data_IF_477748426509
#
_entry.id   IF_477748426509
#
_cell.length_a   1.000
_cell.length_b   1.000
_cell.length_c   1.000
_cell.angle_alpha   90.00
_cell.angle_beta   90.00
_cell.angle_gamma   90.00
#
_symmetry.space_group_name_H-M   'P 1'
#
loop_
_entity.id
_entity.type
_entity.pdbx_description
1 polymer ?
#
# COMPACT_ATOMS: atom_id res chain seq x y z
N UNK A 1 -24.71 -11.58 14.04
CA UNK A 1 -25.15 -10.78 12.86
C UNK A 1 -23.94 -9.80 13.12
N UNK A 2 -24.21 -8.28 13.84
CA UNK A 2 -23.66 -7.72 14.17
C UNK A 2 -21.90 -7.52 13.75
N UNK A 3 -21.38 -8.38 14.59
CA UNK A 3 -19.92 -8.20 14.48
C UNK A 3 -18.98 -8.24 13.32
N UNK A 4 -20.11 -9.53 12.01
CA UNK A 4 -19.48 -9.93 11.50
C UNK A 4 -19.59 -8.99 10.18
N UNK A 5 -20.93 -8.16 10.13
CA UNK A 5 -21.35 -7.09 9.23
C UNK A 5 -20.34 -5.97 9.35
N UNK A 6 -20.07 -5.97 10.83
CA UNK A 6 -19.11 -4.88 11.23
C UNK A 6 -17.64 -4.85 10.38
N UNK A 7 -17.45 -6.36 10.82
CA UNK A 7 -16.07 -6.46 10.07
C UNK A 7 -15.58 -6.13 8.22
N UNK A 8 -16.67 -6.84 7.83
CA UNK A 8 -17.27 -6.55 6.66
C UNK A 8 -17.17 -5.59 6.08
N UNK A 9 -17.28 -4.39 6.64
CA UNK A 9 -17.76 -3.47 6.66
C UNK A 9 -16.23 -2.81 6.65
N UNK A 10 -15.56 -2.52 7.04
CA UNK A 10 -14.67 -1.64 7.68
C UNK A 10 -13.55 -2.80 6.61
N UNK A 11 -13.29 -4.15 5.97
CA UNK A 11 -13.16 -4.43 4.17
C UNK A 11 -13.06 -3.39 3.20
N UNK A 12 -14.52 -3.36 3.15
CA UNK A 12 -14.90 -2.59 2.07
C UNK A 12 -14.54 -1.33 2.36
N UNK A 13 -14.55 -0.49 3.11
CA UNK A 13 -14.26 0.74 3.51
C UNK A 13 -12.41 1.02 2.94
N UNK A 14 -11.80 0.37 3.92
CA UNK A 14 -10.44 0.04 2.99
C UNK A 14 -10.15 -0.36 2.20
N UNK A 15 -10.82 -1.46 1.13
CA UNK A 15 -10.54 -1.47 -0.44
C UNK A 15 -11.12 -0.29 -1.14
N UNK A 16 -12.11 0.31 -0.89
CA UNK A 16 -12.85 1.39 -1.41
C UNK A 16 -11.76 2.41 -1.39
N UNK A 17 -11.34 2.95 -0.43
CA UNK A 17 -10.33 4.22 -0.42
C UNK A 17 -8.70 3.65 -0.67
N UNK A 18 -8.71 2.75 -0.51
CA UNK A 18 -6.99 2.31 -1.21
C UNK A 18 -7.46 2.62 -2.75
N UNK A 19 -8.25 1.43 -3.31
CA UNK A 19 -8.53 1.80 -5.16
C UNK A 19 -8.70 3.15 -5.45
N UNK A 20 -9.57 3.85 -4.55
CA UNK A 20 -9.40 5.49 -4.89
C UNK A 20 -8.30 6.38 -5.03
N UNK A 21 -7.24 5.71 -4.01
CA UNK A 21 -5.85 6.40 -4.17
C UNK A 21 -5.37 5.91 -5.44
N UNK A 22 -5.52 4.41 -5.70
CA UNK A 22 -4.70 3.71 -6.94
C UNK A 22 -5.37 4.19 -7.88
N UNK A 23 -6.65 4.67 -8.62
CA UNK A 23 -6.58 5.66 -9.43
C UNK A 23 -6.14 6.75 -9.56
N UNK A 24 -6.23 7.58 -8.66
CA UNK A 24 -5.21 8.81 -8.66
C UNK A 24 -4.22 8.80 -9.65
N UNK A 25 -3.24 7.77 -9.08
CA UNK A 25 -1.87 7.23 -9.59
C UNK A 25 -2.02 6.72 -11.38
N UNK A 26 -3.26 6.16 -11.31
CA UNK A 26 -3.01 5.78 -12.90
C UNK A 26 -3.96 6.43 -14.31
N UNK A 27 -4.54 7.56 -13.14
CA UNK A 27 -5.54 8.47 -14.65
C UNK A 27 -3.92 9.72 -14.93
N UNK A 28 -3.09 9.75 -14.14
CA UNK A 28 -1.85 10.42 -14.80
C UNK A 28 -0.30 10.03 -15.05
N UNK A 29 -0.15 9.94 -15.97
CA UNK A 29 1.40 9.80 -16.75
C UNK A 29 2.20 10.91 -16.66
N UNK A 30 1.49 11.81 -17.14
CA UNK A 30 2.36 13.42 -17.55
C UNK A 30 2.23 14.14 -16.59
N UNK A 31 2.47 14.12 -15.16
CA UNK A 31 2.69 14.94 -14.33
C UNK A 31 3.86 15.40 -13.88
N UNK A 32 3.85 17.05 -14.07
CA UNK A 32 4.96 17.92 -13.31
C UNK A 32 5.33 17.11 -11.78
N UNK A 33 6.62 17.38 -11.60
CA UNK A 33 7.41 17.36 -10.25
C UNK A 33 6.10 18.02 -8.81
N UNK A 34 5.60 19.12 -9.14
CA UNK A 34 4.74 19.70 -7.84
C UNK A 34 3.66 18.92 -7.99
N UNK A 35 3.29 18.51 -8.93
CA UNK A 35 1.56 17.45 -8.77
C UNK A 35 2.03 16.51 -7.97
N UNK A 36 2.83 15.92 -8.73
CA UNK A 36 3.47 14.41 -7.93
C UNK A 36 3.92 14.26 -6.53
N UNK A 37 4.46 15.28 -5.64
CA UNK A 37 4.52 15.96 -4.06
C UNK A 37 3.17 15.85 -3.83
N UNK A 38 2.49 16.60 -4.39
CA UNK A 38 0.63 16.87 -3.79
C UNK A 38 0.23 15.48 -3.52
N UNK A 39 0.12 14.79 -5.13
CA UNK A 39 -0.59 13.63 -5.37
C UNK A 39 0.31 12.44 -4.18
N UNK A 40 1.42 12.46 -3.20
CA UNK A 40 1.74 11.92 -2.34
C UNK A 40 1.21 12.40 -0.68
N UNK A 41 0.74 14.01 -0.60
CA UNK A 41 0.32 14.41 0.91
C UNK A 41 -1.52 14.29 0.72
N UNK A 42 -2.00 14.20 -0.14
CA UNK A 42 -2.98 13.73 -0.84
C UNK A 42 -3.30 12.23 -0.32
N UNK A 43 -2.47 11.46 -0.86
CA UNK A 43 -2.17 9.84 -0.38
C UNK A 43 -2.27 9.59 1.34
N UNK A 44 -1.39 10.18 1.82
CA UNK A 44 -0.94 10.30 3.19
C UNK A 44 -2.14 11.01 3.87
N UNK A 45 -2.97 11.71 3.65
CA UNK A 45 -3.85 12.44 4.05
C UNK A 45 -5.04 11.39 4.20
N UNK A 46 -5.66 10.60 2.84
CA UNK A 46 -6.51 9.72 2.67
C UNK A 46 -6.52 8.82 3.66
N UNK A 47 -4.92 8.18 3.82
CA UNK A 47 -4.87 7.03 5.09
C UNK A 47 -5.18 6.95 5.90
N UNK A 48 -4.62 8.61 6.38
CA UNK A 48 -4.79 9.25 7.99
C UNK A 48 -6.37 9.45 8.30
N UNK A 49 -7.12 9.82 7.39
CA UNK A 49 -8.20 10.59 7.80
C UNK A 49 -9.29 8.96 7.82
N UNK A 50 -9.30 8.53 6.46
CA UNK A 50 -10.53 7.33 6.39
C UNK A 50 -9.90 6.17 6.93
N UNK A 51 -8.64 5.79 7.05
CA UNK A 51 -8.36 4.78 7.04
C UNK A 51 -7.34 4.64 9.00
N UNK A 52 -7.46 5.64 9.62
CA UNK A 52 -6.60 6.18 10.24
C UNK A 52 -5.18 4.95 10.29
N UNK A 53 -4.74 5.52 8.99
CA UNK A 53 -3.37 4.56 8.73
C UNK A 53 -2.66 5.44 8.31
N UNK A 54 -1.34 5.58 9.64
CA UNK A 54 0.10 6.59 9.58
C UNK A 54 1.10 6.30 8.32
N UNK A 55 0.67 6.98 7.25
CA UNK A 55 2.16 6.15 5.93
C UNK A 55 3.10 6.40 6.38
N UNK A 56 3.94 7.54 6.99
CA UNK A 56 5.02 8.09 7.41
C UNK A 56 5.25 7.30 8.55
N UNK A 57 4.51 6.75 9.65
CA UNK A 57 5.17 6.06 10.67
C UNK A 57 5.27 4.52 10.07
N UNK A 58 4.20 4.33 9.04
CA UNK A 58 4.34 3.13 8.44
C UNK A 58 5.64 2.64 7.73
N UNK A 59 6.33 3.52 6.79
CA UNK A 59 7.01 3.24 6.44
C UNK A 59 8.70 3.45 7.19
N UNK A 60 8.73 4.13 7.98
CA UNK A 60 9.79 4.05 9.18
C UNK A 60 10.15 2.76 10.17
N UNK A 61 9.01 1.72 9.98
CA UNK A 61 8.56 1.01 11.01
C UNK A 61 10.05 -0.79 9.99
N UNK A 62 10.69 -1.47 11.13
CA UNK A 62 11.11 -2.41 10.45
C UNK A 62 9.74 -3.62 10.28
N UNK A 63 10.04 -4.86 9.64
CA UNK A 63 9.48 -5.88 9.63
C UNK A 63 7.98 -6.58 10.20
N UNK A 64 8.60 -6.27 11.49
CA UNK A 64 7.80 -7.25 12.43
C UNK A 64 6.98 -5.99 13.08
N UNK A 65 7.39 -4.64 13.19
CA UNK A 65 6.63 -3.59 13.43
C UNK A 65 5.41 -3.15 12.70
N UNK A 66 5.61 -3.58 11.39
CA UNK A 66 5.29 -3.15 10.19
C UNK A 66 3.96 -4.53 10.38
N UNK A 67 4.24 -5.54 10.27
CA UNK A 67 3.31 -6.81 10.64
C UNK A 67 2.18 -6.39 11.90
N UNK A 68 2.68 -5.95 12.78
CA UNK A 68 2.21 -5.68 13.86
C UNK A 68 1.18 -4.86 13.77
N UNK A 69 1.46 -3.35 13.10
CA UNK A 69 0.74 -2.14 12.94
C UNK A 69 -0.40 -2.54 11.67
N UNK A 70 -0.21 -2.98 11.04
CA UNK A 70 -1.42 -3.93 9.96
C UNK A 70 -2.10 -4.53 10.52
N UNK A 71 -1.33 -5.41 11.52
CA UNK A 71 -2.58 -6.69 11.86
C UNK A 71 -3.47 -5.64 12.86
N UNK A 72 -3.37 -4.55 13.31
CA UNK A 72 -3.87 -4.16 14.56
C UNK A 72 -5.57 -3.00 13.24
N UNK A 73 -5.44 -3.15 12.35
CA UNK A 73 -6.44 -2.95 11.66
C UNK A 73 -7.44 -3.94 11.12
N UNK A 74 -8.81 -3.59 11.56
CA UNK A 74 -9.86 -4.99 11.46
C UNK A 74 -10.18 -4.82 10.04
N UNK A 75 -10.15 -3.64 9.30
CA UNK A 75 -10.30 -4.05 7.66
C UNK A 75 -9.16 -4.58 6.74
N UNK A 76 -8.16 -5.11 7.72
CA UNK A 76 -7.46 -6.15 6.82
C UNK A 76 -8.13 -7.27 6.29
N UNK A 77 -7.52 -7.78 5.01
CA UNK A 77 -7.74 -8.88 4.09
C UNK A 77 -6.36 -8.92 3.43
N UNK A 78 -6.19 -9.92 2.47
CA UNK A 78 -5.18 -10.12 1.17
C UNK A 78 -5.54 -8.68 0.42
N UNK A 79 -6.81 -8.82 -0.11
CA UNK A 79 -6.59 -7.81 -0.95
C UNK A 79 -6.66 -6.37 -0.81
N UNK A 80 -6.97 -5.95 -0.30
CA UNK A 80 -6.19 -4.82 0.95
C UNK A 80 -5.22 -4.56 0.72
N UNK A 81 -4.32 -5.59 1.46
CA UNK A 81 -3.04 -5.47 1.32
C UNK A 81 -2.34 -5.51 0.40
N UNK A 82 -2.43 -6.17 -0.71
CA UNK A 82 -2.21 -6.28 -1.76
C UNK A 82 -2.08 -5.08 -2.81
N UNK A 83 -3.58 -4.38 -2.66
CA UNK A 83 -3.54 -2.98 -2.81
C UNK A 83 -3.13 -1.72 -2.07
N UNK A 84 -2.73 -1.96 -1.15
CA UNK A 84 -1.82 -1.00 -0.30
C UNK A 84 -0.14 -1.08 -1.06
N UNK A 85 0.11 -2.74 -1.21
CA UNK A 85 1.23 -2.69 -1.67
C UNK A 85 1.70 -2.24 -3.26
N UNK A 86 0.75 -1.83 -3.57
CA UNK A 86 0.29 -1.34 -5.22
C UNK A 86 0.57 0.33 -4.88
N UNK A 87 -0.09 0.62 -3.78
CA UNK A 87 -0.45 2.09 -3.77
C UNK A 87 1.11 2.79 -3.41
N UNK A 88 2.04 1.99 -2.68
CA UNK A 88 3.30 1.92 -2.25
C UNK A 88 4.26 1.94 -3.36
N UNK A 89 3.91 1.32 -4.43
CA UNK A 89 4.61 0.63 -5.46
C UNK A 89 5.07 1.61 -6.37
N UNK A 90 3.52 2.18 -6.66
CA UNK A 90 2.99 3.79 -7.30
C UNK A 90 4.10 4.68 -6.79
N UNK A 91 4.03 4.80 -5.47
CA UNK A 91 4.58 5.99 -5.17
C UNK A 91 6.01 5.98 -4.85
N UNK A 92 6.52 4.36 -4.55
CA UNK A 92 7.89 4.59 -5.05
C UNK A 92 8.29 4.75 -6.29
N UNK A 93 7.72 4.33 -7.64
CA UNK A 93 8.11 4.39 -9.06
C UNK A 93 8.50 5.74 -9.28
N UNK A 94 7.05 6.67 -8.93
CA UNK A 94 6.88 8.56 -9.11
C UNK A 94 7.89 9.03 -7.95
N UNK A 95 8.19 8.52 -7.18
CA UNK A 95 9.48 9.57 -6.18
C UNK A 95 10.64 9.49 -6.60
N UNK A 96 11.03 11.05 -6.86
CA UNK A 96 11.76 11.70 -7.47
C UNK A 96 12.96 12.00 -6.83
N UNK A 97 12.27 11.79 -5.24
CA UNK A 97 13.16 12.42 -3.92
C UNK A 97 14.30 11.02 -3.45
N UNK A 98 14.48 11.15 -2.05
CA UNK A 98 15.32 9.93 -1.62
C UNK A 98 14.58 9.08 -1.03
N UNK A 99 13.32 9.19 -0.73
CA UNK A 99 12.63 7.88 -0.45
C UNK A 99 11.87 6.62 -1.16
N UNK A 100 12.31 6.96 -2.62
CA UNK A 100 11.67 5.59 -3.52
C UNK A 100 12.02 4.57 -2.98
N UNK A 101 12.99 4.06 -2.46
CA UNK A 101 13.87 3.14 -1.94
C UNK A 101 12.64 2.40 -0.49
N UNK A 102 12.82 3.35 0.20
CA UNK A 102 11.54 3.32 1.31
C UNK A 102 10.43 2.84 1.43
N UNK A 103 9.47 3.17 -0.05
CA UNK A 103 8.52 3.23 -0.47
C UNK A 103 8.15 1.70 -1.20
N UNK A 104 9.33 1.48 -1.89
CA UNK A 104 9.77 0.00 -2.97
C UNK A 104 10.00 -0.87 -2.13
N UNK A 105 10.77 -0.51 -0.73
CA UNK A 105 11.04 -1.85 0.36
C UNK A 105 9.58 -2.48 1.17
N UNK A 106 9.29 -1.11 1.24
CA UNK A 106 7.89 -1.56 2.00
C UNK A 106 7.12 -1.70 1.19
N UNK A 107 6.61 -1.94 0.15
CA UNK A 107 5.35 -2.75 -0.81
C UNK A 107 6.15 -4.03 -1.22
N UNK A 108 7.09 -4.37 -0.76
CA UNK A 108 8.18 -5.91 -0.84
C UNK A 108 7.60 -6.53 0.50
N UNK A 109 7.72 -5.65 1.29
CA UNK A 109 7.29 -6.37 2.59
C UNK A 109 5.80 -6.42 2.90
N UNK A 110 4.95 -6.01 2.56
CA UNK A 110 3.88 -6.26 2.47
C UNK A 110 3.25 -7.22 1.47
N UNK A 111 4.07 -7.24 0.39
CA UNK A 111 3.93 -8.09 -0.71
C UNK A 111 4.02 -9.85 0.09
N UNK A 112 5.25 -9.92 0.77
CA UNK A 112 6.16 -11.21 1.37
C UNK A 112 4.65 -11.86 2.48
N UNK A 113 4.25 -10.18 3.15
CA UNK A 113 3.83 -11.01 4.29
C UNK A 113 2.46 -11.39 4.02
N UNK A 114 1.78 -10.68 2.69
CA UNK A 114 1.11 -11.66 1.97
C UNK A 114 1.10 -13.26 1.67
N UNK A 115 2.53 -13.06 1.12
CA UNK A 115 2.76 -14.30 0.83
C UNK A 115 2.62 -15.62 1.93
N UNK A 116 2.93 -15.37 2.81
CA UNK A 116 3.42 -15.86 4.33
C UNK A 116 1.80 -15.83 5.45
N UNK A 117 1.00 -15.52 5.02
CA UNK A 117 -0.78 -15.73 5.10
C UNK A 117 -1.49 -15.79 4.57
N UNK A 118 -1.55 -16.01 3.07
CA UNK A 118 -2.27 -16.69 2.39
C UNK A 118 -0.99 -17.92 1.66
N UNK A 119 -1.21 -18.84 1.52
CA UNK A 119 -0.56 -19.99 0.94
C UNK A 119 -1.16 -20.56 -0.47
N UNK A 120 -2.04 -19.67 -0.77
CA UNK A 120 -2.24 -20.00 -2.55
C UNK A 120 -1.86 -18.95 -3.27
N UNK A 121 -0.32 -19.78 -3.90
CA UNK A 121 0.05 -19.13 -5.28
C UNK A 121 -0.69 -18.12 -5.69
N UNK A 122 -0.06 -17.26 -5.85
CA UNK A 122 -0.48 -15.25 -7.16
C UNK A 122 0.21 -15.10 -7.78
N UNK A 123 0.02 -15.44 -9.42
CA UNK A 123 0.53 -14.80 -10.43
C UNK A 123 0.97 -13.32 -10.31
N UNK A 124 -0.34 -12.49 -10.14
CA UNK A 124 0.00 -10.93 -9.55
C UNK A 124 1.00 -10.98 -8.69
N UNK A 125 0.67 -11.22 -7.19
CA UNK A 125 1.67 -11.33 -6.46
C UNK A 125 3.14 -11.24 -6.99
N UNK A 126 3.48 -12.47 -7.10
CA UNK A 126 4.82 -12.84 -7.71
C UNK A 126 5.49 -11.73 -8.65
N UNK A 127 4.65 -11.40 -9.76
CA UNK A 127 4.93 -10.12 -10.69
C UNK A 127 5.33 -9.14 -10.35
N UNK A 128 4.51 -8.79 -9.41
CA UNK A 128 4.66 -7.06 -8.59
C UNK A 128 6.11 -7.91 -7.55
N UNK A 129 6.30 -8.32 -7.11
CA UNK A 129 7.94 -8.72 -6.11
C UNK A 129 8.58 -8.58 -6.94
N UNK A 130 8.87 -9.30 -8.18
CA UNK A 130 9.53 -8.86 -9.18
C UNK A 130 10.05 -7.58 -9.50
N UNK A 131 9.14 -7.43 -10.25
CA UNK A 131 8.76 -5.68 -10.97
C UNK A 131 9.54 -4.66 -9.89
N UNK A 132 9.08 -5.09 -8.29
CA UNK A 132 9.61 -4.11 -6.96
C UNK A 132 11.18 -4.25 -7.28
N UNK A 133 11.66 -5.42 -7.26
CA UNK A 133 13.32 -6.19 -6.88
C UNK A 133 13.79 -5.64 -8.28
N UNK A 134 13.26 -5.62 -9.43
CA UNK A 134 14.03 -5.10 -10.83
C UNK A 134 14.07 -3.72 -10.46
N UNK A 135 13.28 -2.71 -10.08
CA UNK A 135 13.08 -1.40 -10.22
C UNK A 135 14.29 -1.01 -8.79
N UNK A 136 14.72 -2.04 -7.88
CA UNK A 136 15.14 -1.31 -6.59
C UNK A 136 16.54 -1.61 -7.41
N UNK A 137 17.36 -2.69 -8.09
CA UNK A 137 18.69 -2.53 -8.98
C UNK A 137 18.67 -1.33 -9.64
N UNK A 138 17.67 -0.66 -10.36
CA UNK A 138 17.71 0.38 -11.03
C UNK A 138 18.22 1.75 -9.70
#
# INVERSE_FOLDING_TARGET
MEQKDYILREIEKMGMVLRAILNKFMGNTDNPAIQIEKQFEETKELLASDLDFDLDKFIAQNETQSADYISSFRGINIDNLETLAEVLMQMGLREKSGDRKSYLNKALHVLEYCKQKDKTYSFERERKIEEIAESLKG
#
